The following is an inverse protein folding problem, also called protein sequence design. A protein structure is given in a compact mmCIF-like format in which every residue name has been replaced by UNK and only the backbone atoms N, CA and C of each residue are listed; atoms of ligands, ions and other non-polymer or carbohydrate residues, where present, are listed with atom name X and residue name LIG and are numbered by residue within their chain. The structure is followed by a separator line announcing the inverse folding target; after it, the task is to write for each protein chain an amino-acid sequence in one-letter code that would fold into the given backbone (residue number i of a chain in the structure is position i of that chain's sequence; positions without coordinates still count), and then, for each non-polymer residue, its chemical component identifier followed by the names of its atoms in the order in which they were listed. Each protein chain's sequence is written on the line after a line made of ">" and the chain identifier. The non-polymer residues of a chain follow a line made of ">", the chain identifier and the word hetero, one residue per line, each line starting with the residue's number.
data_IF_362918448332
#
_entry.id   IF_362918448332
#
_cell.length_a   1.000
_cell.length_b   1.000
_cell.length_c   1.000
_cell.angle_alpha   90.00
_cell.angle_beta   90.00
_cell.angle_gamma   90.00
#
_symmetry.space_group_name_H-M   'P 1'
#
loop_
_entity.id
_entity.type
_entity.pdbx_description
1 polymer ?
#
# COMPACT_ATOMS: atom_id res chain seq x y z
N UNK A 1 13.91 47.18 -0.74
CA UNK A 1 14.02 46.80 -2.16
C UNK A 1 14.05 45.30 -2.85
N UNK A 2 13.76 44.53 -3.35
CA UNK A 2 14.41 43.44 -4.18
C UNK A 2 14.71 41.83 -4.03
N UNK A 3 14.29 41.68 -2.78
CA UNK A 3 14.08 39.91 -2.79
C UNK A 3 13.11 39.32 -4.34
N UNK A 4 13.40 38.71 -5.27
CA UNK A 4 12.31 38.28 -5.72
C UNK A 4 12.71 37.03 -5.41
N UNK A 5 11.32 36.69 -5.02
CA UNK A 5 11.38 35.58 -3.89
C UNK A 5 10.87 34.09 -5.11
N UNK A 6 9.99 34.69 -6.21
CA UNK A 6 9.72 34.07 -7.27
C UNK A 6 11.01 33.11 -8.08
N UNK A 7 12.00 34.30 -8.38
CA UNK A 7 13.41 33.60 -8.83
C UNK A 7 13.97 32.67 -7.92
N UNK A 8 14.37 32.85 -6.61
CA UNK A 8 14.55 31.60 -5.29
C UNK A 8 13.56 30.27 -5.25
N UNK A 9 12.18 30.47 -5.38
CA UNK A 9 11.33 29.57 -5.41
C UNK A 9 11.91 28.49 -6.35
N UNK A 10 12.07 29.07 -7.64
CA UNK A 10 12.09 28.56 -8.92
C UNK A 10 13.82 27.97 -9.19
N UNK A 11 14.22 28.58 -8.72
CA UNK A 11 15.83 28.27 -8.62
C UNK A 11 16.19 27.22 -7.34
N UNK A 12 15.43 27.18 -6.50
CA UNK A 12 15.30 25.99 -5.20
C UNK A 12 14.68 24.60 -6.31
N UNK A 13 13.08 24.86 -6.19
CA UNK A 13 12.39 23.51 -6.81
C UNK A 13 12.68 23.31 -7.88
N UNK A 14 12.83 23.84 -8.79
CA UNK A 14 12.81 23.60 -10.24
C UNK A 14 14.33 23.19 -10.88
N UNK A 15 15.41 23.80 -10.32
CA UNK A 15 16.46 23.97 -10.49
C UNK A 15 17.46 22.99 -9.94
N UNK A 16 17.20 23.36 -8.32
CA UNK A 16 18.48 22.37 -7.40
C UNK A 16 17.56 21.01 -7.13
N UNK A 17 16.02 20.73 -6.98
CA UNK A 17 15.50 19.83 -6.71
C UNK A 17 15.17 19.34 -7.49
N UNK A 18 14.12 19.98 -8.72
CA UNK A 18 13.06 19.17 -9.26
C UNK A 18 13.61 18.14 -10.27
N UNK A 19 15.07 18.31 -11.06
CA UNK A 19 15.84 17.14 -11.51
C UNK A 19 15.91 15.79 -10.66
N UNK A 20 15.14 15.88 -9.51
CA UNK A 20 15.25 14.40 -8.43
C UNK A 20 13.72 14.30 -8.12
N UNK A 21 13.01 15.47 -8.74
CA UNK A 21 10.92 14.63 -8.51
C UNK A 21 10.73 14.86 -9.77
N UNK A 22 10.15 13.62 -9.74
CA UNK A 22 9.80 13.19 -11.19
C UNK A 22 7.91 13.29 -11.31
N UNK A 23 7.26 12.75 -10.20
CA UNK A 23 5.84 12.79 -10.18
C UNK A 23 5.83 14.63 -10.02
N UNK A 24 4.67 14.90 -10.85
CA UNK A 24 4.05 16.57 -10.88
C UNK A 24 3.75 16.94 -9.30
N UNK A 25 3.20 16.00 -8.85
CA UNK A 25 2.29 15.73 -7.16
C UNK A 25 3.19 16.03 -6.57
N UNK A 26 4.59 15.25 -7.01
CA UNK A 26 5.57 15.74 -5.73
C UNK A 26 6.36 17.52 -5.69
N UNK A 27 5.84 17.75 -6.68
CA UNK A 27 6.72 19.23 -7.61
C UNK A 27 5.89 19.94 -6.65
N UNK A 28 4.57 19.87 -7.23
CA UNK A 28 3.20 21.07 -6.60
C UNK A 28 3.92 21.32 -5.30
N UNK A 29 4.41 19.74 -4.29
CA UNK A 29 4.03 20.04 -2.94
C UNK A 29 5.62 20.43 -2.20
N UNK A 30 6.79 19.74 -3.12
CA UNK A 30 7.63 20.90 -3.21
C UNK A 30 7.58 22.13 -2.91
N UNK A 31 7.12 22.96 -4.38
CA UNK A 31 6.57 24.30 -4.49
C UNK A 31 6.09 24.88 -3.40
N UNK A 32 4.63 24.11 -2.49
CA UNK A 32 3.89 24.65 -1.76
C UNK A 32 4.77 24.44 -0.32
N UNK A 33 5.73 23.76 0.26
CA UNK A 33 6.61 23.79 0.73
C UNK A 33 7.39 25.34 0.93
N UNK A 34 8.07 25.20 -0.28
CA UNK A 34 9.29 26.05 -0.45
C UNK A 34 8.68 27.43 -0.45
N UNK A 35 7.25 27.59 -0.47
CA UNK A 35 6.35 29.06 -0.62
C UNK A 35 6.57 29.33 0.54
N UNK A 36 6.20 28.85 2.30
CA UNK A 36 6.23 29.05 3.23
C UNK A 36 7.61 29.72 3.85
N UNK A 37 9.03 29.21 3.13
CA UNK A 37 10.10 29.55 3.24
C UNK A 37 10.74 30.82 2.85
N UNK A 38 10.22 31.12 1.55
CA UNK A 38 10.25 32.32 0.52
C UNK A 38 9.56 33.15 0.21
N UNK A 39 8.80 33.68 0.96
CA UNK A 39 7.62 34.75 2.09
C UNK A 39 8.52 35.84 2.40
N UNK A 40 7.84 36.67 2.20
CA UNK A 40 8.02 38.43 2.33
C UNK A 40 7.49 38.79 3.93
N UNK A 41 6.49 37.30 4.50
CA UNK A 41 6.45 37.37 5.80
C UNK A 41 7.54 37.27 6.90
N UNK A 42 8.48 36.32 6.71
CA UNK A 42 9.54 35.60 7.09
C UNK A 42 10.03 36.88 7.89
N UNK A 43 10.73 38.07 6.69
CA UNK A 43 11.46 39.29 6.88
C UNK A 43 10.44 40.30 7.64
N UNK A 44 9.12 40.75 7.40
CA UNK A 44 8.34 41.44 8.10
C UNK A 44 8.23 41.54 9.19
N UNK A 45 7.64 40.18 9.69
CA UNK A 45 6.88 39.92 11.20
C UNK A 45 8.32 39.61 11.92
N UNK A 46 7.85 40.38 13.28
CA UNK A 46 8.66 40.48 14.17
C UNK A 46 8.59 38.92 14.58
N UNK A 47 8.05 37.92 14.75
CA UNK A 47 8.14 36.58 15.01
C UNK A 47 7.65 36.02 14.06
N UNK A 48 7.94 35.05 13.18
CA UNK A 48 7.68 33.82 12.17
C UNK A 48 7.19 32.53 12.11
N UNK A 49 6.20 32.24 12.84
CA UNK A 49 6.00 30.25 13.31
C UNK A 49 5.89 29.71 11.97
N UNK A 50 6.74 28.90 11.99
CA UNK A 50 7.06 27.66 10.76
C UNK A 50 6.33 26.56 10.89
N UNK A 51 5.47 26.54 12.06
CA UNK A 51 4.90 25.38 12.12
C UNK A 51 3.25 26.07 13.07
N UNK A 52 2.41 25.25 13.23
CA UNK A 52 1.38 25.75 14.01
C UNK A 52 1.45 25.89 15.22
N UNK A 53 2.51 25.52 16.12
CA UNK A 53 2.90 25.75 17.63
C UNK A 53 4.20 26.78 17.60
N UNK A 54 4.14 27.02 18.82
CA UNK A 54 4.86 28.45 19.29
C UNK A 54 6.51 28.26 19.26
N UNK A 55 6.65 26.61 18.87
CA UNK A 55 7.75 26.08 19.22
C UNK A 55 8.87 26.24 17.88
N UNK A 56 8.28 26.29 16.82
CA UNK A 56 9.31 26.54 15.26
C UNK A 56 9.09 27.95 14.80
N UNK A 57 9.89 28.81 15.41
CA UNK A 57 9.98 30.08 14.45
C UNK A 57 11.52 30.64 14.32
N UNK A 58 11.40 31.28 13.37
CA UNK A 58 12.60 32.06 12.42
C UNK A 58 13.02 32.81 13.51
N UNK A 59 14.35 32.70 14.40
CA UNK A 59 14.83 33.60 15.08
C UNK A 59 15.43 34.76 14.84
N UNK A 60 14.99 36.08 15.16
CA UNK A 60 16.12 37.57 15.18
C UNK A 60 17.71 37.28 15.21
N UNK A 61 18.73 37.20 14.24
CA UNK A 61 19.48 37.85 14.55
C UNK A 61 21.07 37.61 13.60
N UNK A 62 21.79 38.12 13.07
CA UNK A 62 22.60 37.55 11.89
C UNK A 62 23.74 36.73 12.81
N UNK A 63 23.60 36.87 13.65
CA UNK A 63 25.24 35.85 14.74
C UNK A 63 24.48 34.30 14.02
N UNK A 64 25.68 33.69 13.62
CA UNK A 64 25.39 32.10 13.80
C UNK A 64 25.04 31.75 14.84
N UNK A 65 25.71 32.02 16.17
CA UNK A 65 26.03 31.15 17.58
C UNK A 65 24.34 31.84 17.81
N UNK A 66 23.31 32.59 17.68
CA UNK A 66 21.98 32.48 17.93
C UNK A 66 20.96 31.63 17.49
N UNK A 67 21.42 31.19 16.09
CA UNK A 67 20.87 30.08 15.43
C UNK A 67 21.03 29.03 16.38
N UNK A 68 22.40 28.36 16.22
CA UNK A 68 22.95 27.10 16.71
C UNK A 68 22.21 27.24 18.11
N UNK A 69 21.94 28.11 19.17
CA UNK A 69 21.60 28.02 20.71
C UNK A 69 20.26 27.47 20.55
N UNK A 70 19.41 28.79 19.76
CA UNK A 70 18.18 28.18 19.28
C UNK A 70 17.58 27.02 18.65
N UNK A 71 18.47 26.29 17.73
CA UNK A 71 18.27 25.31 17.33
C UNK A 71 18.51 24.22 18.63
N UNK A 72 19.39 24.13 19.82
CA UNK A 72 19.48 23.24 20.63
C UNK A 72 18.41 23.12 21.70
N UNK A 73 17.60 24.46 21.76
CA UNK A 73 16.75 24.52 22.49
C UNK A 73 15.30 23.29 21.93
N UNK A 74 15.10 23.37 20.79
CA UNK A 74 14.12 22.28 20.11
C UNK A 74 14.29 20.77 20.37
N UNK A 75 12.69 20.43 20.55
CA UNK A 75 12.77 18.77 20.76
C UNK A 75 12.91 17.98 19.93
N UNK A 76 14.12 17.18 20.88
CA UNK A 76 14.30 15.72 20.23
C UNK A 76 13.57 14.95 19.50
N UNK A 77 12.22 14.69 20.24
CA UNK A 77 11.18 14.28 19.21
C UNK A 77 10.04 15.32 18.52
N UNK A 78 10.04 15.22 17.20
CA UNK A 78 9.39 16.38 16.30
C UNK A 78 8.11 15.76 16.10
N UNK A 79 7.14 16.69 16.31
CA UNK A 79 5.77 16.81 15.71
C UNK A 79 5.49 16.69 14.15
N UNK A 80 4.68 15.61 14.00
CA UNK A 80 4.73 15.88 12.61
C UNK A 80 4.00 17.30 11.58
N UNK A 81 3.58 17.82 12.69
CA UNK A 81 3.43 19.30 11.97
C UNK A 81 4.61 19.90 11.51
N UNK A 82 5.66 20.00 11.82
CA UNK A 82 6.73 20.46 11.76
C UNK A 82 7.07 20.57 9.73
N UNK A 83 6.96 19.35 9.90
CA UNK A 83 6.64 19.06 8.31
C UNK A 83 5.80 19.03 7.49
N UNK A 84 4.68 20.08 8.11
CA UNK A 84 3.69 19.89 7.49
C UNK A 84 2.73 19.43 7.33
N UNK A 85 2.96 17.91 8.31
CA UNK A 85 1.79 16.52 8.15
C UNK A 85 1.03 16.80 9.24
N UNK A 86 0.00 15.61 9.38
CA UNK A 86 -1.21 15.52 10.61
C UNK A 86 -0.84 14.47 11.13
N UNK A 87 -1.23 14.35 12.51
CA UNK A 87 -0.84 13.84 13.74
C UNK A 87 -0.68 12.28 13.10
N UNK A 88 -1.82 12.20 12.38
CA UNK A 88 -2.01 10.84 11.97
C UNK A 88 -0.90 10.05 11.33
N UNK A 89 0.47 10.86 10.69
CA UNK A 89 1.55 10.09 10.29
C UNK A 89 2.47 9.56 10.80
N UNK A 90 2.43 9.99 12.75
CA UNK A 90 3.12 9.06 13.65
C UNK A 90 2.49 7.88 13.81
N UNK A 91 1.24 7.43 13.72
CA UNK A 91 0.18 6.41 14.25
C UNK A 91 0.58 5.92 12.72
N UNK A 92 0.60 5.77 11.75
CA UNK A 92 0.87 5.58 10.18
C UNK A 92 2.33 5.11 10.86
N UNK A 93 3.32 5.75 11.02
CA UNK A 93 4.61 5.22 10.60
C UNK A 93 4.98 3.95 12.27
N UNK A 94 3.93 4.57 13.09
CA UNK A 94 4.57 3.41 14.22
C UNK A 94 3.83 1.93 13.90
N UNK A 95 2.66 2.24 13.45
CA UNK A 95 1.84 0.86 12.98
C UNK A 95 2.99 0.41 11.50
N UNK A 96 3.45 0.85 10.83
CA UNK A 96 4.45 0.65 9.66
C UNK A 96 5.62 0.09 10.58
N UNK A 97 6.28 0.46 11.81
CA UNK A 97 7.77 -0.03 12.56
C UNK A 97 7.13 -1.07 12.97
N UNK A 98 5.73 -1.29 13.93
CA UNK A 98 5.46 -2.66 14.43
C UNK A 98 5.18 -3.81 13.20
N UNK A 99 4.69 -3.34 12.29
CA UNK A 99 4.37 -4.64 10.81
C UNK A 99 5.31 -4.90 10.36
N UNK A 100 6.90 -4.02 10.27
CA UNK A 100 8.33 -4.36 10.13
C UNK A 100 8.27 -5.57 10.97
N UNK A 101 8.57 -5.21 12.32
CA UNK A 101 9.01 -5.76 13.51
C UNK A 101 8.02 -7.45 13.73
N UNK A 102 7.46 -7.30 13.43
CA UNK A 102 6.20 -8.78 13.17
C UNK A 102 6.86 -9.49 12.23
N UNK A 103 6.93 -8.95 10.79
CA UNK A 103 7.36 -9.43 9.44
C UNK A 103 8.79 -10.22 10.21
N UNK A 104 9.60 -9.34 10.85
CA UNK A 104 10.89 -9.15 10.89
C UNK A 104 10.77 -10.72 11.79
N UNK A 105 10.03 -11.04 13.14
CA UNK A 105 9.54 -12.09 13.58
C UNK A 105 9.44 -13.51 12.99
N UNK A 106 8.39 -12.94 12.16
CA UNK A 106 7.71 -14.25 11.47
C UNK A 106 9.05 -14.96 10.82
N UNK A 107 10.04 -14.18 10.30
CA UNK A 107 10.75 -14.84 9.40
C UNK A 107 11.97 -15.27 9.96
N UNK A 108 12.23 -15.19 11.57
CA UNK A 108 13.04 -16.35 12.63
C UNK A 108 12.43 -17.00 13.45
N UNK A 109 10.93 -17.51 13.18
CA UNK A 109 10.18 -18.23 13.72
C UNK A 109 10.89 -19.87 13.32
N UNK A 110 10.83 -20.05 12.30
CA UNK A 110 11.57 -21.70 11.87
C UNK A 110 12.61 -22.42 12.26
N UNK A 111 12.99 -22.10 13.29
CA UNK A 111 13.89 -22.30 14.49
C UNK A 111 13.54 -23.63 15.25
N UNK A 112 12.33 -24.18 15.34
CA UNK A 112 11.93 -25.01 16.18
C UNK A 112 10.60 -26.03 15.54
N UNK A 113 11.80 -27.26 15.96
CA UNK A 113 11.11 -28.70 15.62
C UNK A 113 10.40 -29.16 14.37
N UNK A 114 11.17 -29.32 13.16
CA UNK A 114 10.54 -29.92 11.98
C UNK A 114 9.57 -30.65 11.69
N UNK A 115 9.46 -32.15 12.51
CA UNK A 115 8.52 -32.93 12.09
C UNK A 115 6.94 -32.55 12.94
N UNK A 116 7.18 -31.95 13.93
CA UNK A 116 5.72 -31.43 14.21
C UNK A 116 4.88 -30.23 14.26
N UNK A 117 6.11 -28.96 13.85
CA UNK A 117 5.25 -27.87 12.95
C UNK A 117 4.66 -28.58 11.58
N UNK A 118 5.17 -29.14 10.55
CA UNK A 118 5.25 -29.10 9.32
C UNK A 118 3.80 -30.04 9.35
N UNK A 119 3.22 -30.90 10.27
CA UNK A 119 2.05 -31.50 10.23
C UNK A 119 0.88 -30.49 10.86
N UNK A 120 1.12 -29.48 11.76
CA UNK A 120 0.57 -28.50 12.43
C UNK A 120 0.36 -27.71 11.10
N UNK A 121 1.22 -26.89 10.32
CA UNK A 121 1.21 -26.20 9.08
C UNK A 121 0.47 -26.79 7.85
N UNK A 122 0.29 -28.32 7.72
CA UNK A 122 -0.23 -28.77 6.60
C UNK A 122 -1.91 -28.51 6.94
N UNK A 123 -1.98 -28.83 8.46
CA UNK A 123 -3.59 -28.74 8.82
C UNK A 123 -4.15 -27.72 8.77
N UNK A 124 -3.55 -26.49 9.08
CA UNK A 124 -4.37 -25.51 9.36
C UNK A 124 -4.11 -24.86 7.53
N UNK A 125 -2.98 -24.80 7.01
CA UNK A 125 -3.29 -25.11 5.40
C UNK A 125 -4.16 -25.87 4.82
N UNK A 126 -4.67 -26.56 5.11
CA UNK A 126 -6.04 -27.82 4.77
C UNK A 126 -7.25 -26.88 5.21
N UNK A 127 -7.47 -26.57 5.96
CA UNK A 127 -8.45 -25.99 7.13
C UNK A 127 -8.83 -24.10 6.17
N UNK A 128 -7.76 -23.53 6.14
CA UNK A 128 -8.06 -22.24 5.37
C UNK A 128 -8.32 -22.71 4.05
N UNK A 129 -7.66 -23.50 3.08
CA UNK A 129 -7.78 -23.61 1.82
C UNK A 129 -9.43 -24.17 1.31
N UNK A 130 -9.89 -25.03 2.28
CA UNK A 130 -11.04 -25.64 2.22
C UNK A 130 -12.47 -24.79 2.40
N UNK A 131 -11.97 -24.27 3.45
CA UNK A 131 -12.90 -22.66 3.85
C UNK A 131 -12.41 -21.41 2.65
N UNK A 132 -11.87 -21.18 1.90
CA UNK A 132 -12.30 -20.53 1.12
C UNK A 132 -12.79 -21.18 -0.44
N UNK A 133 -12.15 -22.50 -0.09
CA UNK A 133 -12.83 -22.93 -2.09
C UNK A 133 -14.40 -23.47 -1.63
N UNK A 134 -15.08 -23.19 -0.21
CA UNK A 134 -16.18 -23.57 -0.19
C UNK A 134 -17.27 -22.02 -0.48
N UNK A 135 -16.32 -21.44 -0.31
CA UNK A 135 -16.71 -19.62 -0.72
C UNK A 135 -16.72 -19.13 -1.78
N UNK A 136 -16.10 -19.92 -2.36
CA UNK A 136 -15.86 -19.21 -3.89
C UNK A 136 -16.94 -19.74 -5.14
N UNK A 137 -17.59 -18.91 -5.51
CA UNK A 137 -18.45 -18.89 -6.48
C UNK A 137 -18.33 -19.67 -7.48
N UNK A 138 -19.05 -20.21 -8.46
CA UNK A 138 -18.65 -20.51 -9.81
C UNK A 138 -18.53 -19.31 -10.62
N UNK A 139 -17.27 -19.76 -11.73
CA UNK A 139 -17.13 -19.07 -12.55
C UNK A 139 -18.55 -18.17 -13.81
N UNK A 140 -18.75 -16.93 -14.01
CA UNK A 140 -19.47 -16.73 -14.91
C UNK A 140 -19.17 -17.38 -16.12
N UNK A 141 -20.55 -17.22 -16.65
CA UNK A 141 -20.99 -17.68 -18.02
C UNK A 141 -21.15 -16.86 -19.25
N UNK A 142 -19.69 -16.64 -19.55
CA UNK A 142 -19.66 -15.14 -20.82
C UNK A 142 -20.46 -15.27 -21.94
N UNK A 143 -20.82 -16.26 -22.28
CA UNK A 143 -21.84 -16.78 -23.43
C UNK A 143 -23.76 -15.92 -22.95
N UNK A 144 -23.81 -16.34 -21.83
CA UNK A 144 -25.26 -15.93 -20.90
C UNK A 144 -25.09 -14.41 -21.18
N UNK A 145 -23.86 -14.13 -20.02
CA UNK A 145 -23.27 -12.70 -20.21
C UNK A 145 -23.27 -12.10 -21.45
N UNK A 146 -22.87 -12.35 -22.52
CA UNK A 146 -22.92 -11.65 -23.58
C UNK A 146 -24.32 -11.58 -24.33
N UNK A 147 -25.02 -12.42 -24.28
CA UNK A 147 -26.65 -12.89 -24.93
C UNK A 147 -26.89 -11.40 -24.19
N UNK A 148 -27.01 -11.54 -22.55
CA UNK A 148 -27.78 -10.53 -21.64
C UNK A 148 -27.00 -9.28 -21.85
N UNK A 149 -25.89 -9.01 -22.23
CA UNK A 149 -25.07 -7.37 -22.42
C UNK A 149 -24.64 -7.25 -23.91
N UNK A 150 -25.07 -7.58 -25.21
CA UNK A 150 -24.95 -7.20 -25.88
C UNK A 150 -23.77 -6.18 -26.25
N UNK A 151 -22.68 -6.76 -27.36
CA UNK A 151 -22.10 -5.62 -27.81
C UNK A 151 -22.25 -4.39 -28.42
N UNK A 152 -23.34 -3.29 -28.08
CA UNK A 152 -23.79 -2.20 -28.52
C UNK A 152 -22.90 -0.59 -28.65
N UNK A 153 -22.60 -0.21 -29.70
CA UNK A 153 -22.36 1.19 -29.74
C UNK A 153 -21.96 2.11 -29.03
N UNK A 154 -23.57 2.51 -28.31
CA UNK A 154 -24.48 3.19 -27.42
C UNK A 154 -24.15 3.04 -26.35
N UNK A 155 -23.55 1.47 -25.60
CA UNK A 155 -23.47 1.16 -24.67
C UNK A 155 -22.10 0.42 -24.56
N UNK A 156 -21.12 1.43 -24.22
CA UNK A 156 -19.95 0.65 -24.37
C UNK A 156 -19.26 0.31 -22.69
N UNK A 157 -20.45 0.49 -21.57
CA UNK A 157 -20.07 -0.40 -20.43
C UNK A 157 -20.50 -1.62 -20.56
N UNK A 158 -21.27 -2.44 -21.18
CA UNK A 158 -21.55 -3.91 -21.29
C UNK A 158 -20.02 -4.51 -22.38
N UNK A 159 -19.52 -4.00 -22.89
CA UNK A 159 -18.12 -4.76 -23.22
C UNK A 159 -17.19 -4.76 -22.05
N UNK A 160 -17.19 -3.61 -21.35
CA UNK A 160 -16.28 -3.42 -20.19
C UNK A 160 -16.59 -4.53 -18.61
N UNK A 161 -17.91 -4.49 -18.68
CA UNK A 161 -18.85 -5.63 -17.95
C UNK A 161 -18.07 -7.05 -18.23
N UNK A 162 -18.21 -7.52 -19.46
CA UNK A 162 -17.99 -8.89 -19.96
C UNK A 162 -16.48 -8.91 -19.91
N UNK A 163 -15.87 -8.13 -19.83
CA UNK A 163 -14.13 -8.52 -20.03
C UNK A 163 -14.02 -8.25 -18.89
N UNK A 164 -14.39 -7.73 -17.50
CA UNK A 164 -14.08 -7.76 -16.03
C UNK A 164 -14.61 -8.70 -15.82
N UNK A 165 -15.45 -9.22 -16.09
CA UNK A 165 -16.02 -10.75 -15.92
C UNK A 165 -15.20 -11.68 -16.40
N UNK A 166 -14.86 -11.97 -17.16
CA UNK A 166 -13.56 -12.70 -17.90
C UNK A 166 -12.38 -12.84 -17.23
N UNK A 167 -11.79 -11.47 -16.78
CA UNK A 167 -10.69 -11.30 -16.08
C UNK A 167 -11.02 -11.55 -14.17
N UNK A 168 -12.36 -11.88 -13.83
CA UNK A 168 -12.46 -12.50 -12.77
C UNK A 168 -12.19 -13.88 -12.65
N UNK A 169 -12.83 -14.14 -13.80
CA UNK A 169 -13.23 -15.57 -13.88
C UNK A 169 -11.46 -16.06 -14.01
N UNK A 170 -10.77 -15.88 -14.87
CA UNK A 170 -9.19 -15.87 -14.47
C UNK A 170 -8.46 -16.08 -13.23
N UNK A 171 -8.63 -14.94 -12.69
CA UNK A 171 -8.61 -15.19 -11.12
C UNK A 171 -8.91 -16.18 -10.44
N UNK A 172 -10.36 -16.19 -10.10
CA UNK A 172 -11.19 -16.52 -9.65
C UNK A 172 -10.39 -18.75 -9.81
N UNK A 173 -10.24 -18.98 -11.24
CA UNK A 173 -9.59 -20.44 -11.97
C UNK A 173 -8.65 -20.45 -11.11
N UNK A 174 -7.57 -19.47 -11.34
CA UNK A 174 -5.68 -19.47 -10.43
C UNK A 174 -6.25 -20.04 -9.26
N UNK A 175 -7.18 -19.25 -8.15
CA UNK A 175 -7.04 -19.19 -7.08
C UNK A 175 -7.99 -20.47 -6.60
N UNK A 176 -9.04 -20.98 -7.34
CA UNK A 176 -9.24 -22.40 -6.99
C UNK A 176 -8.75 -23.66 -7.42
N UNK A 177 -7.32 -23.47 -8.65
CA UNK A 177 -6.46 -24.49 -9.24
C UNK A 177 -5.76 -24.52 -7.93
N UNK A 178 -5.24 -23.28 -7.55
CA UNK A 178 -3.93 -23.26 -6.87
C UNK A 178 -4.28 -23.77 -5.33
N UNK A 179 -5.47 -23.85 -4.75
CA UNK A 179 -5.79 -24.18 -3.31
C UNK A 179 -5.92 -25.58 -3.31
N UNK A 180 -7.04 -26.40 -4.62
CA UNK A 180 -7.25 -27.62 -4.97
C UNK A 180 -5.58 -28.56 -4.90
N UNK A 181 -4.92 -27.80 -5.62
CA UNK A 181 -3.18 -28.12 -5.71
C UNK A 181 -2.25 -28.38 -4.47
N UNK A 182 -2.80 -28.14 -3.68
CA UNK A 182 -2.01 -27.73 -2.43
C UNK A 182 -2.53 -28.40 -1.40
N UNK A 183 -4.14 -28.58 -1.86
CA UNK A 183 -4.91 -29.99 -0.55
C UNK A 183 -4.28 -30.92 -1.45
N UNK A 184 -4.39 -31.54 -3.02
CA UNK A 184 -3.29 -32.81 -3.47
C UNK A 184 -1.91 -32.66 -2.68
N UNK A 185 -0.99 -32.08 -2.92
CA UNK A 185 0.69 -31.68 -2.70
C UNK A 185 0.30 -32.27 -1.39
N UNK A 186 -0.35 -31.56 -0.16
CA UNK A 186 0.07 -32.43 0.73
C UNK A 186 -0.60 -33.37 1.41
N UNK A 187 -1.45 -33.96 1.03
CA UNK A 187 -1.85 -35.53 0.32
C UNK A 187 -0.92 -36.76 0.01
N UNK A 188 -0.05 -35.82 -0.49
CA UNK A 188 0.84 -37.07 -1.47
C UNK A 188 0.12 -37.16 -2.81
N UNK A 189 -0.71 -36.82 -3.37
CA UNK A 189 -1.25 -36.61 -4.39
C UNK A 189 -0.44 -36.12 -5.62
N UNK A 190 -0.02 -35.73 -5.56
CA UNK A 190 0.83 -34.37 -6.83
C UNK A 190 2.37 -34.22 -6.03
N UNK A 191 3.39 -33.62 -6.92
CA UNK A 191 4.34 -33.35 -6.58
C UNK A 191 4.36 -31.79 -5.97
N UNK A 192 4.78 -30.82 -5.02
CA UNK A 192 4.65 -30.04 -4.84
C UNK A 192 5.91 -28.72 -5.20
N UNK A 193 5.42 -28.44 -6.44
CA UNK A 193 6.69 -27.00 -7.46
C UNK A 193 6.82 -26.06 -6.35
N UNK A 194 7.60 -25.57 -6.31
CA UNK A 194 7.94 -24.28 -6.36
C UNK A 194 6.80 -22.90 -5.81
N UNK A 195 6.22 -22.89 -7.36
CA UNK A 195 4.84 -22.26 -7.23
C UNK A 195 3.57 -22.58 -5.90
N UNK A 196 3.31 -23.60 -5.65
CA UNK A 196 2.67 -24.45 -4.88
C UNK A 196 3.23 -24.04 -3.37
N UNK A 197 4.88 -24.41 -3.11
CA UNK A 197 5.23 -23.94 -1.67
C UNK A 197 4.99 -22.43 -1.63
N UNK A 198 5.53 -21.69 -2.52
CA UNK A 198 5.01 -20.30 -2.43
C UNK A 198 3.50 -19.89 -1.70
N UNK A 199 2.34 -20.57 -2.62
CA UNK A 199 1.01 -20.40 -1.63
C UNK A 199 1.11 -20.88 -0.67
N UNK A 200 1.49 -21.82 0.10
CA UNK A 200 1.65 -22.29 1.50
C UNK A 200 2.11 -21.66 2.31
N UNK A 201 3.08 -21.17 1.80
CA UNK A 201 4.07 -19.86 3.05
C UNK A 201 3.09 -19.03 2.98
N UNK A 202 2.96 -18.44 2.10
CA UNK A 202 1.77 -17.22 2.04
C UNK A 202 0.49 -17.37 2.49
N UNK A 203 0.20 -18.84 2.72
CA UNK A 203 -1.51 -19.05 3.47
C UNK A 203 -1.17 -18.83 5.28
N UNK A 204 0.31 -19.39 5.30
CA UNK A 204 0.71 -19.59 6.40
C UNK A 204 1.16 -18.33 7.20
N UNK A 205 1.62 -17.68 6.35
CA UNK A 205 2.19 -16.21 6.89
C UNK A 205 0.85 -14.95 6.92
N UNK A 206 -0.34 -15.38 6.50
CA UNK A 206 -1.80 -14.09 5.93
C UNK A 206 -1.42 -13.39 4.94
N UNK A 207 -0.29 -13.87 4.16
CA UNK A 207 -0.20 -13.12 2.69
C UNK A 207 -1.12 -13.63 1.80
N UNK A 208 -1.23 -13.04 0.62
CA UNK A 208 -1.86 -12.86 -0.60
C UNK A 208 -0.71 -13.77 -1.54
N UNK A 209 -0.83 -14.73 -2.07
CA UNK A 209 0.63 -15.54 -2.99
C UNK A 209 0.66 -14.50 -4.46
N UNK A 210 1.54 -14.49 -4.79
CA UNK A 210 2.42 -13.66 -5.93
C UNK A 210 1.59 -14.17 -6.95
N UNK A 211 1.10 -15.60 -7.46
CA UNK A 211 0.69 -16.01 -8.35
C UNK A 211 -0.39 -15.78 -8.79
N UNK A 212 -1.44 -15.67 -7.43
CA UNK A 212 -3.11 -14.66 -7.51
C UNK A 212 -2.46 -12.91 -7.73
N UNK A 213 -1.53 -12.12 -7.36
CA UNK A 213 -1.51 -11.08 -7.39
C UNK A 213 -1.11 -10.79 -9.03
N UNK A 214 -0.66 -11.65 -9.22
CA UNK A 214 -0.08 -11.29 -11.14
C UNK A 214 -1.76 -11.40 -11.83
N UNK A 215 -2.66 -11.79 -11.46
CA UNK A 215 -4.10 -12.15 -11.91
C UNK A 215 -4.59 -11.04 -11.35
N UNK A 216 -4.09 -10.42 -10.56
CA UNK A 216 -5.45 -9.22 -9.66
C UNK A 216 -5.03 -8.15 -9.59
N UNK A 217 -6.23 -7.80 -9.65
CA UNK A 217 -6.13 -6.17 -9.13
C UNK A 217 -5.11 -5.63 -8.19
N UNK A 218 -4.33 -4.76 -7.83
CA UNK A 218 -3.84 -4.11 -7.07
C UNK A 218 -4.35 -4.10 -5.30
N UNK A 219 -3.47 -4.80 -4.65
CA UNK A 219 -4.04 -5.06 -3.26
C UNK A 219 -2.91 -4.93 -2.42
N UNK A 220 -3.02 -4.24 -0.91
CA UNK A 220 -2.20 -4.73 0.09
C UNK A 220 -2.82 -5.24 1.49
N UNK A 221 -3.69 -5.76 1.06
CA UNK A 221 -4.88 -6.38 1.77
C UNK A 221 -3.92 -7.65 2.35
N UNK A 222 -4.45 -7.79 3.65
CA UNK A 222 -3.91 -9.69 3.64
C UNK A 222 -4.68 -10.46 3.77
N UNK A 223 -4.28 -11.95 3.88
CA UNK A 223 -5.53 -12.47 3.34
C UNK A 223 -6.45 -12.72 3.27
N UNK A 224 -7.20 -12.67 4.72
CA UNK A 224 -8.38 -13.14 4.74
C UNK A 224 -9.27 -11.78 4.50
N UNK A 225 -8.55 -10.71 4.32
CA UNK A 225 -9.13 -9.40 4.06
C UNK A 225 -9.51 -9.14 2.53
N UNK A 226 -8.29 -9.68 1.71
CA UNK A 226 -8.21 -9.69 0.12
C UNK A 226 -9.39 -10.67 -0.10
N UNK A 227 -9.57 -12.16 0.52
CA UNK A 227 -10.26 -12.95 0.26
C UNK A 227 -11.80 -12.29 0.34
N UNK A 228 -12.16 -11.91 0.83
CA UNK A 228 -13.53 -11.16 1.99
C UNK A 228 -13.78 -9.97 0.76
N UNK A 229 -12.81 -9.21 0.01
CA UNK A 229 -13.20 -8.13 -0.98
C UNK A 229 -13.12 -8.97 -1.92
N UNK A 230 -12.35 -9.77 -2.50
CA UNK A 230 -12.65 -10.82 -3.71
C UNK A 230 -13.74 -11.13 -4.04
N UNK A 231 -14.38 -11.56 -2.72
CA UNK A 231 -15.59 -12.20 -2.61
C UNK A 231 -17.37 -11.26 -3.09
N UNK A 232 -16.77 -10.09 -2.38
CA UNK A 232 -17.73 -8.93 -2.42
C UNK A 232 -17.71 -8.14 -3.87
N UNK A 233 -16.49 -7.96 -4.37
CA UNK A 233 -16.55 -7.90 -5.91
C UNK A 233 -16.83 -8.88 -7.07
N UNK A 234 -16.88 -10.52 -6.56
CA UNK A 234 -17.69 -11.30 -7.68
C UNK A 234 -19.32 -11.30 -7.24
N UNK A 235 -19.68 -11.08 -6.00
CA UNK A 235 -21.17 -10.99 -5.86
C UNK A 235 -21.50 -9.90 -5.99
N UNK A 236 -21.07 -8.54 -6.37
CA UNK A 236 -21.19 -7.28 -7.64
C UNK A 236 -21.51 -7.77 -8.77
N UNK A 237 -20.62 -8.63 -9.50
CA UNK A 237 -21.21 -8.99 -11.00
C UNK A 237 -22.17 -9.77 -11.02
N UNK A 238 -22.21 -10.77 -9.98
CA UNK A 238 -23.63 -12.04 -10.08
C UNK A 238 -25.31 -10.89 -9.91
N UNK A 239 -25.17 -10.21 -9.31
CA UNK A 239 -26.46 -9.22 -9.48
C UNK A 239 -26.69 -8.58 -10.23
N UNK A 240 -26.07 -8.36 -11.07
CA UNK A 240 -26.16 -7.48 -12.63
C UNK A 240 -27.11 -8.27 -13.64
#
# INVERSE_FOLDING_TARGET
>A
QGIQYEALRYLTGECNYGGRVTDEWDRRTLNTILAKFYCTDIVEKDVYYLSPSDVYYVPRGKEHDLFLNYTCTLPFITHPEVFGMHENADIRKDQQEAEQLFNSMLLTQDALSADSFEKFSDEVVLEVSADILQKLPKNYDLDVALEKYPMLYNQSMNNVLVQEMGRFNVLLTCIRNSLINVQKAIKGLMVMPLELEEVVTSILTGKTPSVWMKQSYPSLKPLGSYISDFLARLDFFQVL
#
